data_IF_782801621412
#
_entry.id   IF_782801621412
#
_cell.length_a   1.000
_cell.length_b   1.000
_cell.length_c   1.000
_cell.angle_alpha   90.00
_cell.angle_beta   90.00
_cell.angle_gamma   90.00
#
_symmetry.space_group_name_H-M   'P 1'
#
loop_
_entity.id
_entity.type
_entity.pdbx_description
1 polymer ?
#
# COMPACT_ATOMS: atom_id res chain seq x y z
N UNK A 1 12.91 -14.18 -5.59
CA UNK A 1 12.82 -13.07 -7.05
C UNK A 1 12.87 -12.06 -6.75
N UNK A 2 13.45 -11.00 -7.53
CA UNK A 2 13.67 -9.84 -7.40
C UNK A 2 12.65 -8.61 -7.28
N UNK A 3 12.89 -8.17 -6.55
CA UNK A 3 11.38 -7.22 -6.45
C UNK A 3 12.02 -5.96 -5.84
N UNK A 4 10.81 -4.62 -6.84
CA UNK A 4 11.07 -3.61 -6.60
C UNK A 4 10.94 -2.70 -4.83
N UNK A 5 11.88 -2.44 -4.67
CA UNK A 5 11.40 -1.51 -3.30
C UNK A 5 11.73 -0.11 -3.17
N UNK A 6 10.92 1.19 -2.46
CA UNK A 6 11.39 2.32 -2.77
C UNK A 6 12.95 2.92 -2.06
N UNK A 7 13.68 3.25 -2.43
CA UNK A 7 15.09 3.31 -2.37
C UNK A 7 15.28 3.98 -0.93
N UNK A 8 13.98 5.12 -0.47
CA UNK A 8 14.18 6.03 0.51
C UNK A 8 13.34 5.08 1.84
N UNK A 9 12.75 3.66 1.67
CA UNK A 9 12.37 2.89 2.40
C UNK A 9 13.40 2.07 3.25
N UNK A 10 14.49 2.51 3.58
CA UNK A 10 15.12 1.86 4.20
C UNK A 10 14.87 0.31 5.38
N UNK A 11 13.35 0.57 6.11
CA UNK A 11 13.27 -0.24 7.33
C UNK A 11 12.29 -1.37 6.13
N UNK A 12 11.91 -0.90 5.21
CA UNK A 12 11.01 -1.90 4.42
C UNK A 12 12.27 -2.67 3.75
N UNK A 13 13.15 -2.19 3.14
CA UNK A 13 14.19 -2.85 3.21
C UNK A 13 15.03 -4.09 3.11
N UNK A 14 15.32 -3.80 4.87
CA UNK A 14 16.06 -4.72 5.62
C UNK A 14 15.52 -5.77 5.95
N UNK A 15 14.03 -5.40 6.09
CA UNK A 15 12.66 -5.98 6.21
C UNK A 15 12.76 -7.48 5.82
N UNK A 16 12.65 -6.87 4.18
CA UNK A 16 12.14 -7.85 3.44
C UNK A 16 13.33 -8.71 3.06
N UNK A 17 14.94 -8.08 2.83
CA UNK A 17 16.11 -9.28 3.30
C UNK A 17 16.20 -9.79 4.27
N UNK A 18 15.65 -9.47 5.32
CA UNK A 18 15.79 -10.07 6.54
C UNK A 18 14.84 -11.70 6.30
N UNK A 19 13.85 -11.41 6.05
CA UNK A 19 12.20 -12.55 5.47
C UNK A 19 12.96 -12.96 4.21
N UNK A 20 14.08 -13.17 2.91
CA UNK A 20 14.76 -14.26 2.24
C UNK A 20 13.65 -13.32 1.04
N UNK A 21 13.45 -12.38 0.91
CA UNK A 21 13.37 -11.15 -0.49
C UNK A 21 14.59 -10.71 -0.96
N UNK A 22 14.82 -10.67 -2.42
CA UNK A 22 15.77 -9.78 -2.91
C UNK A 22 15.25 -8.66 -3.23
N UNK A 23 14.91 -7.67 -2.57
CA UNK A 23 14.36 -6.11 -3.10
C UNK A 23 15.56 -5.40 -3.86
N UNK A 24 14.88 -4.41 -4.95
CA UNK A 24 15.70 -3.43 -5.75
C UNK A 24 15.41 -2.29 -5.23
N UNK A 25 16.65 -1.18 -4.73
CA UNK A 25 16.23 -0.71 -4.24
C UNK A 25 16.49 0.46 -5.53
N UNK A 26 15.04 1.29 -5.98
CA UNK A 26 15.00 2.58 -6.87
C UNK A 26 14.03 3.63 -6.73
N UNK A 27 13.75 4.44 -7.68
CA UNK A 27 12.29 5.40 -7.26
C UNK A 27 11.49 4.82 -8.83
N UNK A 28 10.10 5.17 -7.97
CA UNK A 28 9.05 5.27 -9.08
C UNK A 28 8.96 5.12 -10.21
N UNK A 29 9.75 6.18 -10.66
CA UNK A 29 10.45 6.88 -12.02
C UNK A 29 10.75 5.67 -12.76
N UNK A 30 11.60 4.80 -12.15
CA UNK A 30 12.21 4.16 -13.13
C UNK A 30 11.69 2.43 -12.97
N UNK A 31 10.46 2.39 -12.41
CA UNK A 31 9.82 1.19 -12.42
C UNK A 31 9.64 0.67 -13.82
N UNK A 32 8.91 1.17 -14.64
CA UNK A 32 8.50 0.77 -16.01
C UNK A 32 9.94 0.32 -16.85
N UNK A 33 11.42 0.67 -16.97
CA UNK A 33 12.46 0.78 -17.31
C UNK A 33 13.11 -0.63 -16.20
N UNK A 34 12.85 -1.20 -15.05
CA UNK A 34 13.38 -1.94 -14.54
C UNK A 34 12.95 -3.43 -14.54
N UNK A 35 11.41 -3.12 -14.79
CA UNK A 35 10.51 -4.13 -15.51
C UNK A 35 11.17 -4.74 -16.62
N UNK A 36 11.08 -3.72 -17.57
CA UNK A 36 11.28 -4.16 -19.32
C UNK A 36 12.80 -4.59 -19.18
N UNK A 37 13.98 -4.42 -18.46
CA UNK A 37 15.18 -4.79 -18.71
C UNK A 37 15.59 -5.92 -17.46
N UNK A 38 14.51 -6.24 -17.01
CA UNK A 38 14.99 -7.39 -15.76
C UNK A 38 15.55 -7.46 -14.72
N UNK A 39 16.11 -5.91 -14.42
CA UNK A 39 16.56 -5.55 -13.35
C UNK A 39 15.14 -6.02 -11.73
N UNK A 40 14.06 -6.48 -12.00
CA UNK A 40 13.00 -6.84 -10.99
C UNK A 40 12.10 -7.58 -11.95
N UNK A 41 11.11 -8.61 -11.27
CA UNK A 41 10.36 -9.27 -11.54
C UNK A 41 8.92 -8.91 -10.79
N UNK A 42 8.80 -7.95 -9.83
CA UNK A 42 7.62 -7.91 -8.88
C UNK A 42 7.64 -6.62 -8.63
N UNK A 43 6.71 -5.64 -8.65
CA UNK A 43 6.17 -4.44 -8.20
C UNK A 43 5.13 -4.34 -7.23
N UNK A 44 5.23 -4.33 -6.11
CA UNK A 44 4.15 -3.78 -5.31
C UNK A 44 3.72 -2.16 -5.55
N UNK A 45 2.52 -2.09 -6.09
CA UNK A 45 1.70 -0.92 -6.37
C UNK A 45 0.09 -1.12 -6.89
N UNK A 46 -0.58 0.06 -6.81
CA UNK A 46 -2.04 0.51 -6.58
C UNK A 46 -2.01 -0.07 -8.09
N UNK A 47 -3.31 -0.47 -8.86
CA UNK A 47 -3.94 -0.68 -10.15
C UNK A 47 -3.85 0.41 -10.82
N UNK A 48 -3.86 1.66 -10.44
CA UNK A 48 -4.03 3.54 -10.88
C UNK A 48 -2.44 3.32 -11.50
N UNK A 49 -1.86 3.27 -10.51
CA UNK A 49 -0.11 3.46 -11.29
C UNK A 49 0.16 2.29 -12.03
N UNK A 50 -0.04 1.26 -12.00
CA UNK A 50 0.04 0.33 -12.67
C UNK A 50 -0.30 0.53 -14.23
N UNK A 51 -1.57 1.08 -14.13
CA UNK A 51 -2.32 1.10 -15.41
C UNK A 51 -1.59 2.81 -16.59
N UNK A 52 -1.45 3.81 -15.56
CA UNK A 52 -0.56 5.12 -16.01
C UNK A 52 0.83 4.90 -16.62
N UNK A 53 1.15 3.65 -15.63
CA UNK A 53 2.88 3.68 -15.71
C UNK A 53 2.76 2.30 -16.82
N UNK A 54 2.06 1.80 -17.35
CA UNK A 54 1.58 0.70 -18.69
C UNK A 54 2.50 -0.48 -18.00
N UNK A 55 2.85 -0.93 -16.77
CA UNK A 55 3.68 -2.19 -15.84
C UNK A 55 3.14 -3.26 -16.53
N UNK A 56 1.54 -3.69 -17.03
CA UNK A 56 1.00 -4.59 -17.31
C UNK A 56 1.30 -5.63 -18.51
N UNK A 57 2.43 -4.60 -19.39
CA UNK A 57 3.31 -5.37 -20.05
C UNK A 57 3.69 -6.32 -20.43
N UNK A 58 4.72 -5.29 -19.06
CA UNK A 58 6.25 -5.79 -18.94
C UNK A 58 5.61 -7.32 -17.52
N UNK A 59 4.60 -6.76 -16.58
CA UNK A 59 4.50 -7.80 -15.84
C UNK A 59 3.02 -8.07 -16.09
N UNK A 60 2.89 -9.10 -16.83
CA UNK A 60 1.43 -9.15 -16.97
C UNK A 60 0.74 -9.97 -16.29
N UNK A 61 1.11 -10.62 -15.30
CA UNK A 61 0.66 -11.47 -14.00
C UNK A 61 0.20 -10.22 -12.63
N UNK A 62 -0.80 -10.14 -12.14
CA UNK A 62 -1.46 -9.15 -11.15
C UNK A 62 -2.03 -10.44 -9.91
N UNK A 63 -1.47 -10.45 -8.83
CA UNK A 63 -1.96 -10.83 -7.75
C UNK A 63 -3.05 -10.09 -7.12
N UNK A 64 -4.29 -10.59 -7.02
CA UNK A 64 -5.66 -9.80 -6.20
C UNK A 64 -5.15 -9.80 -4.76
N UNK A 65 -4.21 -9.42 -4.06
CA UNK A 65 -3.71 -8.87 -3.16
C UNK A 65 -4.63 -7.81 -2.54
N UNK A 66 -5.12 -7.52 -1.36
CA UNK A 66 -5.01 -6.91 -0.67
C UNK A 66 -3.95 -6.76 0.65
N UNK A 67 -2.93 -6.08 -0.35
CA UNK A 67 -1.14 -6.25 0.44
C UNK A 67 -1.40 -5.04 1.72
N UNK A 68 -2.02 -3.43 1.38
CA UNK A 68 -1.69 -2.48 2.79
C UNK A 68 -2.83 -1.37 1.88
N UNK A 69 -3.64 -1.10 3.49
CA UNK A 69 -4.39 0.40 3.23
C UNK A 69 -3.40 1.33 2.13
N UNK A 70 -4.08 2.30 1.39
CA UNK A 70 -3.18 3.26 1.06
C UNK A 70 -3.79 4.49 2.31
N UNK A 71 -2.56 4.79 3.41
CA UNK A 71 -3.29 5.94 3.96
C UNK A 71 -2.77 7.01 3.65
N UNK A 72 -3.46 8.28 3.92
CA UNK A 72 -2.62 9.70 3.74
C UNK A 72 -3.35 10.54 5.27
N UNK A 73 -2.80 11.65 5.22
CA UNK A 73 -3.29 12.84 6.16
C UNK A 73 -3.44 14.43 5.62
N UNK A 74 -4.71 15.05 5.77
CA UNK A 74 -3.79 16.60 5.23
C UNK A 74 -3.98 17.37 6.94
N UNK A 75 -2.00 17.46 6.46
CA UNK A 75 -1.65 18.39 7.53
C UNK A 75 -1.76 19.23 7.27
N UNK A 76 -1.76 20.00 8.59
CA UNK A 76 -1.37 22.16 8.65
C UNK A 76 -0.63 22.06 9.84
N UNK A 77 0.50 23.22 9.87
CA UNK A 77 0.91 23.56 11.21
C UNK A 77 0.18 24.13 11.88
N UNK A 78 0.39 23.94 13.28
CA UNK A 78 -0.33 24.57 14.76
C UNK A 78 -0.32 25.63 14.66
N UNK A 79 0.67 26.65 14.59
CA UNK A 79 0.49 28.01 14.16
C UNK A 79 -0.89 28.71 13.12
N UNK A 80 -0.46 28.36 12.01
CA UNK A 80 -2.13 27.83 11.32
C UNK A 80 -3.18 27.58 11.78
N UNK A 81 -3.22 26.24 12.36
CA UNK A 81 -4.87 25.82 13.21
C UNK A 81 -5.22 26.72 14.15
N UNK A 82 -4.18 26.99 15.01
CA UNK A 82 -4.72 28.00 16.19
C UNK A 82 -5.13 29.34 16.00
N UNK A 83 -4.27 29.94 14.80
CA UNK A 83 -4.88 31.24 14.12
C UNK A 83 -6.62 30.81 13.96
N UNK A 84 -7.01 30.01 13.32
CA UNK A 84 -8.50 30.02 13.24
C UNK A 84 -9.78 30.44 14.14
N UNK A 85 -10.09 30.75 13.60
CA UNK A 85 -11.12 31.15 14.80
C UNK A 85 -11.79 29.84 15.14
N UNK A 86 -12.38 29.60 16.33
CA UNK A 86 -12.89 28.49 16.69
C UNK A 86 -14.23 27.78 15.79
N UNK A 87 -15.04 28.67 15.10
CA UNK A 87 -15.88 28.04 13.97
C UNK A 87 -15.55 27.85 12.62
N UNK A 88 -13.98 28.52 12.40
CA UNK A 88 -13.60 27.28 11.42
C UNK A 88 -12.48 26.13 11.18
N UNK A 89 -12.76 25.95 12.68
CA UNK A 89 -11.72 25.06 12.98
C UNK A 89 -12.79 24.04 12.86
N UNK A 90 -14.23 24.41 13.13
CA UNK A 90 -15.23 23.19 13.36
C UNK A 90 -15.50 22.70 11.45
N UNK A 91 -15.78 23.84 10.98
CA UNK A 91 -16.00 23.74 9.16
C UNK A 91 -14.87 22.69 8.96
N UNK A 92 -13.31 23.51 9.11
CA UNK A 92 -12.56 22.64 8.29
C UNK A 92 -12.44 21.32 8.66
N UNK A 93 -12.51 20.61 10.15
CA UNK A 93 -12.48 19.09 10.62
C UNK A 93 -13.83 18.43 9.86
N UNK A 94 -15.11 18.95 10.10
CA UNK A 94 -16.27 18.58 9.27
C UNK A 94 -16.06 18.47 7.70
N UNK A 95 -15.48 19.15 7.64
CA UNK A 95 -15.18 19.56 5.52
C UNK A 95 -14.19 18.45 4.96
N UNK A 96 -13.12 18.57 6.07
CA UNK A 96 -12.31 17.46 5.83
C UNK A 96 -12.75 16.25 6.04
N UNK A 97 -13.31 15.67 7.04
CA UNK A 97 -13.79 14.52 6.98
C UNK A 97 -14.44 13.77 6.08
N UNK A 98 -15.67 14.80 5.37
CA UNK A 98 -16.37 14.62 4.31
C UNK A 98 -15.97 14.31 2.98
N UNK A 99 -14.36 15.12 2.83
CA UNK A 99 -13.33 15.06 1.69
C UNK A 99 -12.91 13.68 1.87
N UNK A 100 -12.51 13.50 3.00
CA UNK A 100 -11.58 12.32 2.83
C UNK A 100 -12.65 10.47 2.76
N UNK A 101 -14.11 10.40 3.15
CA UNK A 101 -14.81 9.56 3.16
C UNK A 101 -15.03 9.49 0.96
N UNK A 102 -15.17 10.94 0.72
CA UNK A 102 -15.30 10.68 -1.33
C UNK A 102 -14.08 10.27 -1.60
N UNK A 103 -12.89 10.53 -1.55
CA UNK A 103 -11.75 10.20 -1.39
C UNK A 103 -11.30 8.66 -2.02
N UNK A 104 -11.84 7.96 -0.31
CA UNK A 104 -11.79 6.90 -0.33
C UNK A 104 -12.85 5.78 -0.99
N UNK A 105 -14.17 6.55 -1.16
CA UNK A 105 -14.89 6.08 -2.09
C UNK A 105 -14.42 5.81 -3.57
N UNK A 106 -13.97 7.01 -4.04
CA UNK A 106 -13.50 7.52 -5.59
C UNK A 106 -12.25 6.05 -6.04
N UNK A 107 -11.55 6.38 -4.76
CA UNK A 107 -9.96 5.72 -5.29
C UNK A 107 -10.28 4.40 -5.28
N UNK A 108 -11.53 3.75 -4.09
CA UNK A 108 -11.46 2.07 -4.61
C UNK A 108 -12.33 1.85 -5.99
N UNK A 109 -13.37 2.91 -6.44
CA UNK A 109 -13.68 2.75 -8.01
C UNK A 109 -12.93 2.75 -8.63
N UNK A 110 -11.79 3.79 -8.71
CA UNK A 110 -10.53 3.85 -9.50
C UNK A 110 -9.78 2.75 -9.65
N UNK A 111 -9.61 2.34 -8.50
CA UNK A 111 -8.20 0.85 -8.31
C UNK A 111 -9.47 -0.12 -9.39
N UNK A 112 -10.76 -0.42 -9.13
CA UNK A 112 -11.54 -1.78 -9.84
C UNK A 112 -11.67 -1.56 -11.69
N UNK A 113 -11.67 0.49 -11.77
CA UNK A 113 -11.87 0.52 -13.46
C UNK A 113 -10.27 0.28 -14.10
N UNK A 114 -9.31 0.35 -13.62
CA UNK A 114 -7.91 0.52 -13.59
C UNK A 114 -7.61 -1.25 -14.13
N UNK A 115 -7.96 -1.99 -12.90
CA UNK A 115 -7.79 -3.90 -12.72
C UNK A 115 -8.74 -3.97 -14.33
N UNK A 116 -9.92 -3.51 -14.50
CA UNK A 116 -10.75 -3.73 -15.29
C UNK A 116 -10.37 -3.42 -17.42
N UNK A 117 -9.74 -1.83 -17.04
CA UNK A 117 -8.79 -1.67 -18.27
C UNK A 117 -7.86 -2.31 -18.38
N UNK A 118 -6.68 -2.70 -17.37
CA UNK A 118 -5.39 -3.44 -17.96
C UNK A 118 -5.78 -4.83 -18.55
N UNK A 119 -7.25 -5.48 -17.41
CA UNK A 119 -7.34 -7.01 -18.13
C UNK A 119 -7.85 -7.36 -19.62
N UNK A 120 -8.37 -6.21 -19.71
CA UNK A 120 -9.15 -5.85 -21.17
C UNK A 120 -7.87 -5.72 -22.04
N UNK A 121 -6.72 -5.64 -21.81
CA UNK A 121 -5.12 -5.04 -22.67
C UNK A 121 -4.47 -5.80 -22.45
N UNK A 122 -4.84 -7.45 -21.84
CA UNK A 122 -3.78 -8.83 -21.29
C UNK A 122 -3.47 -9.08 -19.89
N UNK A 123 -3.43 -7.84 -19.38
CA UNK A 123 -3.69 -8.38 -17.75
C UNK A 123 -4.27 -10.00 -17.28
N UNK A 124 -3.46 -10.81 -16.61
CA UNK A 124 -4.15 -11.77 -15.93
C UNK A 124 -4.39 -11.86 -14.60
N UNK A 125 -5.23 -11.77 -14.05
CA UNK A 125 -5.69 -11.38 -12.72
C UNK A 125 -5.67 -12.67 -11.90
N UNK A 126 -4.57 -12.70 -11.08
CA UNK A 126 -5.03 -14.40 -10.06
C UNK A 126 -5.79 -13.91 -9.06
N UNK A 127 -6.94 -14.21 -8.90
CA UNK A 127 -7.60 -14.03 -7.48
C UNK A 127 -7.17 -14.69 -5.85
N UNK A 128 -6.89 -13.98 -5.24
CA UNK A 128 -7.38 -14.83 -3.82
C UNK A 128 -7.96 -15.74 -3.68
N UNK A 129 -8.01 -16.64 -3.42
CA UNK A 129 -8.67 -17.91 -2.31
C UNK A 129 -8.17 -17.91 -1.07
N UNK A 130 -9.60 -18.55 -0.35
CA UNK A 130 -9.46 -18.13 0.72
C UNK A 130 -8.10 -19.11 1.62
N UNK A 131 -7.71 -20.36 0.97
CA UNK A 131 -6.45 -21.33 1.27
C UNK A 131 -5.56 -20.69 1.21
N UNK A 132 -5.14 -19.55 -0.22
CA UNK A 132 -4.18 -18.70 -0.33
C UNK A 132 -3.90 -17.73 0.19
N UNK A 133 -5.25 -16.62 0.85
CA UNK A 133 -5.24 -15.73 1.89
C UNK A 133 -4.69 -16.34 3.03
N UNK A 134 -5.15 -17.26 3.64
CA UNK A 134 -4.46 -18.28 4.73
C UNK A 134 -3.02 -18.59 5.31
N UNK A 135 -2.54 -19.16 3.42
CA UNK A 135 -1.06 -19.41 3.65
C UNK A 135 -0.12 -17.98 3.50
N UNK A 136 -0.66 -16.80 2.81
CA UNK A 136 0.02 -15.79 3.20
C UNK A 136 -0.27 -14.78 4.58
N UNK A 137 -1.33 -14.76 5.04
CA UNK A 137 -1.58 -14.46 6.30
C UNK A 137 -0.79 -14.92 7.58
N UNK A 138 -0.29 -16.18 7.55
CA UNK A 138 0.56 -17.09 7.91
C UNK A 138 2.45 -16.42 7.46
N UNK A 139 2.22 -16.21 6.68
CA UNK A 139 3.89 -15.55 5.93
C UNK A 139 4.21 -14.66 6.91
N UNK A 140 2.61 -13.83 6.55
CA UNK A 140 2.96 -12.35 7.48
C UNK A 140 2.57 -12.32 8.75
N UNK A 141 2.08 -13.27 9.68
CA UNK A 141 2.04 -12.92 10.77
C UNK A 141 3.79 -13.41 11.79
N UNK A 142 4.41 -14.38 10.55
CA UNK A 142 5.48 -15.24 11.03
C UNK A 142 6.57 -13.96 10.57
N UNK A 143 6.57 -12.72 10.26
CA UNK A 143 7.07 -11.41 10.51
C UNK A 143 7.06 -10.78 11.64
N UNK A 144 6.19 -10.65 12.03
CA UNK A 144 5.37 -9.88 13.46
C UNK A 144 6.19 -9.67 14.40
N UNK A 145 7.25 -10.84 15.27
CA UNK A 145 8.09 -10.74 16.15
C UNK A 145 9.20 -9.44 15.55
N UNK A 146 9.67 -9.50 14.04
CA UNK A 146 10.52 -8.80 13.30
C UNK A 146 10.05 -7.40 13.33
N UNK A 147 9.08 -6.66 13.61
CA UNK A 147 8.49 -6.06 13.20
C UNK A 147 8.12 -5.05 14.46
N UNK A 148 7.29 -5.76 15.15
CA UNK A 148 7.26 -5.29 16.98
C UNK A 148 8.64 -4.91 17.31
N UNK A 149 8.49 -3.63 18.10
CA UNK A 149 9.53 -2.97 19.12
C UNK A 149 10.64 -2.69 18.09
N UNK A 150 10.77 -3.11 16.85
CA UNK A 150 11.65 -2.78 15.62
C UNK A 150 11.31 -1.85 15.39
N UNK A 151 10.99 -2.05 14.21
CA UNK A 151 10.19 -0.85 12.94
C UNK A 151 9.14 -0.44 13.33
N UNK A 152 7.98 -0.89 14.13
CA UNK A 152 7.11 -0.33 15.21
C UNK A 152 6.75 -0.45 15.93
N UNK A 153 6.73 0.83 17.25
CA UNK A 153 6.98 0.76 18.58
C UNK A 153 5.85 -0.49 18.90
N UNK A 154 6.02 -1.09 20.27
CA UNK A 154 5.55 -2.44 20.49
C UNK A 154 3.99 -1.78 21.00
N UNK A 155 4.26 -1.09 21.96
CA UNK A 155 2.45 -0.56 22.15
C UNK A 155 1.69 0.24 20.90
N UNK A 156 2.45 0.70 19.74
CA UNK A 156 1.76 1.18 18.55
C UNK A 156 0.90 -0.44 17.92
N UNK A 157 2.10 -0.95 18.07
CA UNK A 157 1.61 -2.69 16.94
C UNK A 157 0.44 -3.23 18.11
N UNK A 158 0.71 -3.50 19.24
CA UNK A 158 -0.63 -4.26 19.96
C UNK A 158 -1.94 -3.91 20.13
N UNK A 159 -1.80 -2.18 20.04
CA UNK A 159 -2.93 -1.38 19.87
C UNK A 159 -3.89 -1.95 18.60
N UNK A 160 -2.43 -1.47 16.87
CA UNK A 160 -3.36 -2.05 15.86
C UNK A 160 -4.02 -3.48 15.71
N UNK A 161 -3.33 -4.10 16.72
CA UNK A 161 -3.85 -5.96 16.75
C UNK A 161 -4.96 -6.22 17.51
N UNK A 162 -4.80 -5.00 18.36
CA UNK A 162 -6.44 -5.45 19.57
C UNK A 162 -7.78 -4.58 18.56
N UNK A 163 -7.50 -3.56 18.19
CA UNK A 163 -8.62 -2.67 16.83
C UNK A 163 -8.71 -3.30 15.87
N UNK A 164 -7.96 -4.30 15.26
CA UNK A 164 -8.49 -4.97 14.17
C UNK A 164 -9.17 -6.52 14.76
N UNK A 165 -8.94 -6.87 16.16
CA UNK A 165 -9.27 -7.66 16.41
C UNK A 165 -11.10 -7.06 16.78
N UNK A 166 -11.24 -6.34 17.40
CA UNK A 166 -12.54 -6.01 17.29
C UNK A 166 -13.18 -5.83 16.46
N UNK A 167 -12.77 -5.25 15.33
CA UNK A 167 -13.59 -4.81 13.82
C UNK A 167 -13.72 -6.18 13.48
N UNK A 168 -13.07 -7.00 13.78
CA UNK A 168 -13.40 -8.30 12.56
C UNK A 168 -14.23 -9.37 13.58
N UNK A 169 -14.68 -9.01 14.87
CA UNK A 169 -15.63 -9.78 15.27
C UNK A 169 -16.91 -9.74 14.55
#
# INVERSE_FOLDING_TARGET
MKMFALSSDIGQIDLMKAVGFQPMPLEYTDTLTGLQTGMFDVVPTIPFYALAGQMFKSAPYMLELNYVPLTGALVMTRRAWDALPAAAQETLRQSAGEASKKVLIQSRKEMDESVAAMQKRGLKVNKMTPDLEAEWRVSFESIYPKLRGNLVPADVFDEVQRLLREYRK
#
